data_IF_336623985033
#
_entry.id   IF_336623985033
#
_cell.length_a   1.000
_cell.length_b   1.000
_cell.length_c   1.000
_cell.angle_alpha   90.00
_cell.angle_beta   90.00
_cell.angle_gamma   90.00
#
_symmetry.space_group_name_H-M   'P 1'
#
loop_
_entity.id
_entity.type
_entity.pdbx_description
1 polymer ?
#
# COMPACT_ATOMS: atom_id res chain seq x y z
N UNK A 1 -66.70 18.54 22.47
CA UNK A 1 -65.86 19.04 23.80
C UNK A 1 -65.47 18.19 24.24
N UNK A 2 -63.97 17.85 24.29
CA UNK A 2 -62.86 17.73 24.55
C UNK A 2 -63.03 16.76 26.24
N UNK A 3 -61.85 15.47 26.35
CA UNK A 3 -60.23 15.05 26.09
C UNK A 3 -60.38 13.98 26.94
N UNK A 4 -59.61 12.98 26.96
CA UNK A 4 -58.33 12.81 27.18
C UNK A 4 -58.04 11.77 26.17
N UNK A 5 -56.37 11.72 25.77
CA UNK A 5 -55.46 10.71 24.85
C UNK A 5 -55.25 9.53 25.99
N UNK A 6 -55.31 8.40 25.48
CA UNK A 6 -53.73 7.75 25.74
C UNK A 6 -53.95 6.22 25.09
N UNK A 7 -53.48 5.62 24.16
CA UNK A 7 -52.14 4.72 24.12
C UNK A 7 -50.92 4.92 23.17
N UNK A 8 -49.91 4.98 23.67
CA UNK A 8 -48.93 5.21 22.48
C UNK A 8 -48.57 3.90 21.71
N UNK A 9 -48.49 3.75 20.52
CA UNK A 9 -47.57 2.46 19.56
C UNK A 9 -46.41 3.46 19.60
N UNK A 10 -45.30 3.17 20.29
CA UNK A 10 -43.86 2.86 20.23
C UNK A 10 -43.47 1.93 19.51
N UNK A 11 -43.78 1.46 18.41
CA UNK A 11 -43.06 1.09 17.34
C UNK A 11 -41.49 1.13 17.72
N UNK A 12 -40.56 0.63 18.33
CA UNK A 12 -39.04 0.77 18.39
C UNK A 12 -38.47 -0.28 17.32
N UNK A 13 -38.35 0.83 16.29
CA UNK A 13 -37.39 0.49 15.20
C UNK A 13 -35.85 0.05 15.54
N UNK A 14 -35.98 -1.17 15.66
CA UNK A 14 -34.09 -1.38 15.70
C UNK A 14 -33.50 -1.33 14.54
N UNK A 15 -32.91 0.24 14.16
CA UNK A 15 -32.12 0.13 13.77
C UNK A 15 -30.89 -0.74 14.09
N UNK A 16 -30.45 -1.27 13.53
CA UNK A 16 -29.55 -2.26 13.45
C UNK A 16 -28.50 -1.17 13.04
N UNK A 17 -27.66 -0.30 13.20
CA UNK A 17 -27.05 0.48 12.69
C UNK A 17 -25.51 -0.43 12.29
N UNK A 18 -25.45 -1.32 11.20
CA UNK A 18 -24.21 -1.88 10.94
C UNK A 18 -22.63 -0.54 11.08
N UNK A 19 -22.21 -1.19 11.99
CA UNK A 19 -21.07 0.08 12.46
C UNK A 19 -19.82 -0.45 11.33
N UNK A 20 -20.32 0.17 9.97
CA UNK A 20 -19.01 -0.39 9.24
C UNK A 20 -17.73 0.18 10.07
N UNK A 21 -16.93 -1.32 10.62
CA UNK A 21 -15.39 -0.77 11.04
C UNK A 21 -15.12 -0.71 9.53
N UNK A 22 -14.04 0.46 9.47
CA UNK A 22 -13.12 0.07 8.92
C UNK A 22 -12.13 -0.73 9.17
N UNK A 23 -12.08 -1.37 7.78
CA UNK A 23 -11.21 -2.79 8.43
C UNK A 23 -9.61 -1.95 7.93
N UNK A 24 -8.91 -2.51 9.57
CA UNK A 24 -7.42 -1.73 9.28
C UNK A 24 -6.50 -3.27 9.34
N UNK A 25 -6.29 -3.33 7.81
CA UNK A 25 -5.26 -3.79 7.55
C UNK A 25 -3.95 -3.14 7.55
N UNK A 26 -3.36 -4.12 8.49
CA UNK A 26 -1.73 -3.71 8.87
C UNK A 26 -1.04 -4.34 7.28
N UNK A 27 -0.30 -2.94 6.87
CA UNK A 27 0.67 -3.03 5.81
C UNK A 27 1.49 -4.43 6.36
N UNK A 28 2.12 -4.89 4.97
CA UNK A 28 3.43 -5.62 5.12
C UNK A 28 4.76 -4.78 5.65
N UNK A 29 5.50 -5.80 6.61
CA UNK A 29 6.31 -5.27 6.95
C UNK A 29 7.71 -5.80 6.16
N UNK A 30 8.14 -5.01 5.18
CA UNK A 30 9.27 -5.60 4.05
C UNK A 30 11.07 -5.95 5.07
N UNK A 31 11.09 -6.84 5.43
CA UNK A 31 12.60 -7.46 5.73
C UNK A 31 13.74 -7.75 5.47
N UNK A 32 13.44 -7.64 3.81
CA UNK A 32 15.00 -7.45 3.06
C UNK A 32 14.31 -6.16 1.36
N UNK A 33 15.83 -5.70 1.77
CA UNK A 33 15.53 -4.45 0.43
C UNK A 33 16.52 -4.92 -0.68
N UNK A 34 16.46 -4.61 -1.94
CA UNK A 34 17.60 -4.05 -2.52
C UNK A 34 17.26 -3.50 -3.90
N UNK A 35 17.82 -2.71 -4.33
CA UNK A 35 18.22 -1.72 -5.66
C UNK A 35 19.01 -1.77 -6.34
N UNK A 36 18.91 -1.52 -8.10
CA UNK A 36 19.15 -1.71 -9.20
C UNK A 36 20.94 -0.38 -9.05
N UNK A 37 20.93 0.48 -8.46
CA UNK A 37 21.75 0.77 -7.13
C UNK A 37 20.96 2.32 -6.48
N UNK A 38 22.16 2.93 -5.85
CA UNK A 38 22.19 3.76 -5.00
C UNK A 38 22.88 5.05 -5.33
N UNK A 39 22.27 6.22 -5.23
CA UNK A 39 23.30 7.37 -5.04
C UNK A 39 23.41 8.21 -3.76
N UNK A 40 24.92 8.39 -3.56
CA UNK A 40 25.26 8.37 -2.32
C UNK A 40 24.67 7.64 -0.58
N UNK A 41 24.07 8.63 -0.14
CA UNK A 41 23.30 7.60 1.04
C UNK A 41 21.76 7.42 1.38
N UNK A 42 21.45 7.93 -0.14
CA UNK A 42 19.98 7.81 0.01
C UNK A 42 19.61 6.19 -0.34
N UNK A 43 19.91 5.40 0.30
CA UNK A 43 19.40 3.87 0.18
C UNK A 43 18.46 2.91 0.03
N UNK A 44 17.98 2.41 -0.13
CA UNK A 44 16.81 1.40 -0.79
C UNK A 44 16.20 1.36 0.94
N UNK A 45 16.80 0.75 1.86
CA UNK A 45 15.88 1.18 2.79
C UNK A 45 15.07 2.42 3.39
N UNK A 46 15.53 3.57 3.14
CA UNK A 46 15.02 4.79 3.19
C UNK A 46 13.61 4.55 2.46
N UNK A 47 13.10 3.65 1.61
CA UNK A 47 11.86 3.66 0.72
C UNK A 47 10.57 2.78 1.36
N UNK A 48 10.97 2.24 2.89
CA UNK A 48 10.41 1.16 3.57
C UNK A 48 10.48 1.60 5.47
N UNK A 49 11.27 2.65 5.17
CA UNK A 49 11.55 3.08 6.73
C UNK A 49 9.95 3.78 7.43
N UNK A 50 9.33 4.05 6.68
CA UNK A 50 8.23 4.82 7.07
C UNK A 50 8.45 6.24 7.65
N UNK A 51 9.10 6.75 6.86
CA UNK A 51 9.09 8.30 6.51
C UNK A 51 9.19 8.73 5.12
N UNK A 52 8.15 9.61 5.22
CA UNK A 52 7.77 10.21 4.12
C UNK A 52 8.20 11.29 3.84
N UNK A 53 9.19 11.56 3.79
CA UNK A 53 10.36 12.92 3.89
C UNK A 53 11.02 12.97 2.70
N UNK A 54 11.41 14.17 2.28
CA UNK A 54 12.60 14.99 1.53
C UNK A 54 14.22 13.56 1.83
N UNK A 55 14.60 13.77 3.01
CA UNK A 55 15.54 13.56 3.68
C UNK A 55 15.86 11.42 4.13
N UNK A 56 14.72 11.30 3.66
CA UNK A 56 14.20 9.90 3.83
C UNK A 56 13.97 9.39 2.48
N UNK A 57 14.35 8.94 1.36
CA UNK A 57 14.42 8.42 0.00
C UNK A 57 15.31 7.44 -0.59
N UNK A 58 14.91 6.77 -0.76
CA UNK A 58 15.85 6.23 -2.31
C UNK A 58 16.06 6.86 -3.70
N UNK A 59 17.24 6.84 -3.88
CA UNK A 59 17.95 7.60 -5.19
C UNK A 59 18.76 6.51 -5.58
N UNK A 60 18.41 6.17 -7.24
CA UNK A 60 19.21 5.34 -8.44
C UNK A 60 20.26 6.68 -8.53
N UNK A 61 21.71 5.40 -9.05
CA UNK A 61 22.52 6.13 -9.69
C UNK A 61 21.77 6.95 -10.78
N UNK A 62 22.67 8.17 -10.67
CA UNK A 62 22.49 9.18 -11.73
C UNK A 62 23.13 8.33 -13.43
N UNK A 63 24.60 7.64 -13.13
CA UNK A 63 24.95 7.19 -13.91
C UNK A 63 24.21 5.42 -14.51
N UNK A 64 23.63 5.67 -13.64
CA UNK A 64 23.13 3.59 -13.99
C UNK A 64 22.94 2.90 -15.16
N UNK A 65 23.62 2.25 -15.63
CA UNK A 65 22.99 1.52 -16.82
C UNK A 65 21.81 0.53 -16.55
N UNK A 66 21.00 0.26 -17.61
CA UNK A 66 19.85 -1.12 -17.84
C UNK A 66 18.80 -0.26 -16.78
N UNK A 67 18.44 -1.33 -16.50
CA UNK A 67 16.88 -0.74 -16.01
C UNK A 67 16.87 -0.51 -13.93
N UNK A 68 16.09 0.95 -14.28
CA UNK A 68 15.90 1.13 -12.53
C UNK A 68 14.97 0.32 -11.65
N UNK A 69 15.40 -0.18 -10.55
CA UNK A 69 14.42 -1.19 -10.08
C UNK A 69 14.40 -0.97 -8.66
N UNK A 70 13.61 -1.56 -7.48
CA UNK A 70 13.29 -1.56 -6.49
C UNK A 70 12.77 -2.89 -6.05
N UNK A 71 13.73 -3.73 -5.52
CA UNK A 71 12.96 -4.76 -4.68
C UNK A 71 12.52 -5.05 -3.37
N UNK A 72 11.78 -5.76 -2.60
CA UNK A 72 11.12 -5.38 -1.82
C UNK A 72 10.83 -7.08 -1.72
N UNK A 73 11.03 -7.41 -0.19
CA UNK A 73 11.28 -9.15 0.62
C UNK A 73 11.02 -8.61 1.46
N UNK A 74 9.82 -9.75 1.91
CA UNK A 74 9.04 -10.26 3.53
C UNK A 74 9.38 -11.59 3.30
N UNK A 75 8.87 -11.61 4.92
CA UNK A 75 9.15 -13.09 5.51
C UNK A 75 8.28 -14.20 4.86
N UNK A 76 6.76 -13.58 4.61
CA UNK A 76 5.86 -14.76 4.40
C UNK A 76 5.13 -14.53 3.36
N UNK A 77 4.53 -15.69 2.41
CA UNK A 77 3.93 -15.09 1.65
C UNK A 77 2.34 -14.81 1.35
N UNK A 78 2.53 -13.84 1.54
CA UNK A 78 1.22 -13.01 1.25
C UNK A 78 0.07 -12.78 -0.08
N UNK A 79 -1.10 -12.24 0.26
CA UNK A 79 -2.01 -12.03 -0.74
C UNK A 79 -2.18 -10.87 -0.75
N UNK A 80 -1.67 -9.98 -1.95
CA UNK A 80 -1.48 -8.45 -1.95
C UNK A 80 -2.71 -8.13 -2.63
N UNK A 81 -3.24 -6.59 -2.11
CA UNK A 81 -4.47 -6.02 -2.84
C UNK A 81 -3.92 -4.78 -3.61
N UNK A 82 -2.84 -4.13 -2.67
CA UNK A 82 -2.74 -2.42 -3.67
C UNK A 82 -0.88 -2.41 -3.00
N UNK A 83 -0.30 -1.44 -3.60
CA UNK A 83 1.16 -1.25 -2.96
C UNK A 83 1.04 0.89 -3.53
N UNK A 84 1.42 1.33 -2.12
CA UNK A 84 1.01 2.73 -2.23
C UNK A 84 2.62 3.12 -2.55
N UNK A 85 3.12 3.98 -3.51
CA UNK A 85 4.70 4.42 -3.94
C UNK A 85 4.04 6.22 -3.87
N UNK A 86 4.98 6.72 -2.89
CA UNK A 86 5.33 8.23 -2.32
C UNK A 86 6.70 8.44 -3.32
N UNK A 87 6.89 9.15 -3.76
CA UNK A 87 7.74 9.72 -5.04
C UNK A 87 7.74 11.33 -5.07
N UNK A 88 9.06 11.76 -5.74
CA UNK A 88 9.49 13.21 -5.66
C UNK A 88 10.79 13.69 -5.14
N UNK A 89 10.87 14.78 -5.21
CA UNK A 89 11.64 15.84 -4.32
C UNK A 89 11.00 17.19 -3.87
N UNK A 90 10.68 17.48 -2.81
CA UNK A 90 9.76 18.85 -2.40
C UNK A 90 8.80 19.23 -3.07
N UNK A 91 8.33 19.85 -4.15
CA UNK A 91 7.29 19.96 -4.28
C UNK A 91 7.15 20.76 -6.02
N UNK A 92 8.68 19.92 -6.23
CA UNK A 92 9.31 19.51 -7.99
C UNK A 92 8.45 18.70 -8.51
N UNK A 93 6.78 18.88 -9.75
CA UNK A 93 6.49 17.86 -10.27
C UNK A 93 7.25 17.05 -11.19
N UNK A 94 8.56 17.56 -11.84
CA UNK A 94 8.69 16.53 -12.48
C UNK A 94 9.86 15.71 -12.13
N UNK A 95 10.14 16.05 -10.99
CA UNK A 95 10.75 15.11 -9.56
C UNK A 95 9.85 13.40 -9.76
N UNK A 96 8.46 13.60 -9.71
CA UNK A 96 7.86 12.57 -9.66
C UNK A 96 8.16 11.09 -10.47
N UNK A 97 8.27 10.25 -10.48
CA UNK A 97 7.73 8.98 -11.31
C UNK A 97 7.20 9.04 -11.75
N UNK A 98 7.03 9.47 -13.15
CA UNK A 98 5.78 9.45 -14.41
C UNK A 98 5.47 8.44 -14.43
N UNK A 99 6.10 7.41 -15.05
CA UNK A 99 6.14 5.52 -14.91
C UNK A 99 6.50 4.48 -14.61
N UNK A 100 5.94 3.67 -14.04
CA UNK A 100 6.54 2.50 -13.42
C UNK A 100 5.52 1.19 -13.68
N UNK A 101 6.58 0.19 -13.18
CA UNK A 101 5.49 -0.96 -13.31
C UNK A 101 5.94 -1.95 -12.31
N UNK A 102 4.98 -2.35 -11.37
CA UNK A 102 5.13 -3.85 -10.24
C UNK A 102 4.97 -5.08 -11.11
N UNK A 103 5.79 -5.76 -10.39
CA UNK A 103 6.67 -7.16 -10.84
C UNK A 103 6.46 -7.92 -9.30
N UNK A 104 6.17 -9.04 -9.41
CA UNK A 104 5.80 -9.92 -8.23
C UNK A 104 6.93 -11.49 -8.60
N UNK A 105 7.50 -11.81 -7.83
CA UNK A 105 8.57 -13.01 -7.76
C UNK A 105 7.36 -14.21 -7.83
N UNK A 106 7.42 -15.21 -8.81
CA UNK A 106 6.52 -16.19 -8.84
C UNK A 106 7.21 -17.74 -7.53
N UNK A 107 6.69 -18.71 -7.77
CA UNK A 107 6.64 -19.93 -6.85
C UNK A 107 8.17 -20.27 -7.59
N UNK A 108 8.51 -20.41 -9.05
CA UNK A 108 9.55 -20.60 -9.41
C UNK A 108 10.86 -19.89 -9.44
N UNK A 109 10.65 -18.86 -8.93
CA UNK A 109 11.82 -17.62 -8.77
C UNK A 109 11.58 -17.03 -9.89
N UNK A 110 11.03 -16.60 -10.62
CA UNK A 110 11.07 -16.25 -12.04
C UNK A 110 10.00 -14.25 -11.49
N UNK A 111 10.40 -13.63 -11.99
CA UNK A 111 9.63 -12.27 -12.20
C UNK A 111 8.64 -11.95 -13.20
N UNK A 112 7.10 -11.30 -12.80
CA UNK A 112 6.02 -11.68 -13.88
C UNK A 112 5.48 -10.69 -13.20
N UNK A 113 5.29 -9.45 -14.57
CA UNK A 113 4.78 -7.96 -14.98
C UNK A 113 3.24 -8.44 -14.46
N UNK A 114 2.43 -7.57 -13.15
CA UNK A 114 1.69 -7.47 -12.70
C UNK A 114 0.74 -5.98 -13.52
N UNK A 115 0.10 -7.10 -15.04
CA UNK A 115 -0.67 -6.12 -15.64
C UNK A 115 -1.35 -4.57 -15.46
N UNK A 116 -2.56 -5.04 -14.14
CA UNK A 116 -2.72 -3.87 -13.87
C UNK A 116 -2.24 -2.63 -13.10
N UNK A 117 -0.72 -2.99 -12.54
CA UNK A 117 0.10 -2.12 -12.03
C UNK A 117 1.05 -1.29 -12.86
N UNK A 118 0.89 -1.01 -14.41
CA UNK A 118 1.77 -0.48 -15.09
C UNK A 118 0.70 0.59 -15.33
N UNK A 119 1.41 1.93 -14.70
CA UNK A 119 1.83 2.83 -14.83
C UNK A 119 2.35 4.03 -15.32
N UNK A 120 1.78 4.97 -16.03
CA UNK A 120 1.93 6.12 -17.36
C UNK A 120 1.64 7.22 -17.12
N UNK A 121 2.17 8.39 -17.24
CA UNK A 121 1.82 10.01 -17.26
C UNK A 121 1.44 10.41 -15.60
N UNK A 122 2.21 9.56 -14.40
CA UNK A 122 1.58 9.86 -13.23
C UNK A 122 2.20 11.39 -12.98
N UNK A 123 1.37 11.78 -12.35
CA UNK A 123 1.68 13.36 -11.77
C UNK A 123 1.11 13.38 -10.40
N UNK A 124 1.12 12.29 -9.59
CA UNK A 124 0.73 12.41 -8.25
C UNK A 124 1.75 12.06 -7.36
N UNK A 125 2.67 12.40 -6.51
CA UNK A 125 3.56 12.54 -5.39
C UNK A 125 3.23 11.10 -4.44
N UNK A 126 1.69 10.45 -4.18
CA UNK A 126 1.18 9.79 -3.62
C UNK A 126 0.35 9.21 -4.64
N UNK A 127 1.35 8.07 -4.90
CA UNK A 127 -0.02 6.83 -6.05
C UNK A 127 0.11 5.60 -5.30
N UNK A 128 -1.34 5.32 -5.76
CA UNK A 128 -2.04 4.12 -4.83
C UNK A 128 -2.46 3.34 -6.40
N UNK A 129 -1.70 1.97 -6.39
CA UNK A 129 -1.75 0.99 -7.13
C UNK A 129 -2.67 0.04 -7.06
N UNK A 130 -3.66 -0.48 -7.51
CA UNK A 130 -4.50 -1.79 -6.93
C UNK A 130 -4.20 -3.04 -7.95
N UNK A 131 -4.14 -3.94 -6.97
CA UNK A 131 -4.19 -5.10 -8.68
C UNK A 131 -5.54 -5.94 -8.76
N UNK A 132 -5.54 -6.04 -9.81
CA UNK A 132 -7.00 -6.24 -10.54
C UNK A 132 -7.44 -7.74 -9.68
N UNK A 133 -8.28 -8.12 -9.22
CA UNK A 133 -9.10 -9.04 -8.38
C UNK A 133 -9.01 -10.63 -9.44
N UNK A 134 -8.92 -10.35 -10.49
CA UNK A 134 -8.87 -11.83 -11.78
C UNK A 134 -8.24 -12.80 -11.27
N UNK A 135 -6.86 -12.30 -10.74
CA UNK A 135 -5.48 -12.75 -10.61
C UNK A 135 -5.29 -12.37 -8.79
N UNK A 136 -5.28 -13.44 -7.91
CA UNK A 136 -4.40 -13.23 -6.79
C UNK A 136 -3.01 -13.22 -7.18
N UNK A 137 -2.47 -12.20 -6.41
CA UNK A 137 -0.99 -11.93 -6.55
C UNK A 137 -0.43 -12.07 -5.26
N UNK A 138 -0.36 -13.56 -4.99
CA UNK A 138 0.05 -14.23 -3.86
C UNK A 138 1.76 -14.36 -4.44
N UNK A 139 2.43 -13.57 -3.01
CA UNK A 139 3.67 -13.61 -3.08
C UNK A 139 4.89 -13.23 -1.66
N UNK A 140 6.01 -13.29 -1.66
CA UNK A 140 6.70 -12.67 -0.82
C UNK A 140 7.85 -11.85 -0.88
N UNK A 141 7.36 -11.24 -2.52
CA UNK A 141 8.12 -10.42 -3.15
C UNK A 141 7.53 -9.62 -4.16
N UNK A 142 8.34 -8.31 -3.93
CA UNK A 142 7.41 -6.88 -5.25
C UNK A 142 9.09 -6.75 -5.84
N UNK A 143 9.18 -6.07 -6.87
CA UNK A 143 9.73 -5.22 -7.89
C UNK A 143 9.16 -4.17 -8.38
N UNK A 144 9.46 -2.74 -7.81
CA UNK A 144 9.10 -1.75 -8.77
C UNK A 144 10.32 -1.54 -10.19
N UNK A 145 9.83 -1.12 -10.94
CA UNK A 145 10.94 -0.90 -12.06
C UNK A 145 9.76 0.29 -12.86
N UNK A 146 10.81 1.57 -12.35
CA UNK A 146 10.76 2.54 -13.08
C UNK A 146 11.34 2.71 -14.63
N UNK A 147 10.07 3.37 -15.69
CA UNK A 147 10.26 3.42 -16.85
C UNK A 147 10.68 4.65 -17.45
N UNK A 148 9.86 5.57 -16.46
CA UNK A 148 10.26 7.15 -17.09
C UNK A 148 9.81 7.98 -15.76
N UNK A 149 11.48 8.68 -15.58
CA UNK A 149 11.30 10.30 -14.70
C UNK A 149 12.30 10.95 -14.95
N UNK A 150 12.15 12.18 -14.32
CA UNK A 150 12.84 13.32 -15.14
C UNK A 150 14.53 13.19 -14.29
N UNK A 151 15.27 13.34 -15.26
CA UNK A 151 17.31 13.14 -15.70
C UNK A 151 17.36 11.60 -15.13
N UNK A 152 16.50 11.13 -15.27
CA UNK A 152 16.83 9.10 -14.98
C UNK A 152 16.83 8.88 -13.73
N UNK A 153 16.32 9.95 -12.36
CA UNK A 153 16.89 9.60 -11.08
C UNK A 153 15.69 9.27 -10.62
N UNK A 154 15.12 7.92 -10.56
CA UNK A 154 14.23 8.18 -9.53
C UNK A 154 14.04 7.91 -8.00
N UNK A 155 13.05 8.67 -7.15
CA UNK A 155 12.93 9.15 -6.09
C UNK A 155 11.68 8.61 -5.19
N UNK A 156 12.21 8.04 -4.58
CA UNK A 156 11.36 7.23 -3.77
C UNK A 156 11.19 7.50 -2.25
N UNK A 157 10.22 7.98 -2.07
CA UNK A 157 10.20 8.05 -0.50
C UNK A 157 9.74 7.05 0.80
N UNK A 158 8.97 6.40 -0.01
CA UNK A 158 8.07 5.28 0.67
C UNK A 158 7.23 4.44 -0.25
N UNK A 159 7.23 3.17 0.25
CA UNK A 159 6.61 2.08 -0.27
C UNK A 159 5.50 1.11 0.67
N UNK A 160 4.28 1.11 0.56
CA UNK A 160 3.27 0.67 1.84
C UNK A 160 2.49 -0.54 0.92
N UNK A 161 3.14 -1.57 1.26
CA UNK A 161 2.28 -3.17 0.72
C UNK A 161 1.24 -3.17 1.55
N UNK A 162 -0.18 -3.18 0.79
CA UNK A 162 -0.92 -3.47 1.93
C UNK A 162 -1.66 -5.01 1.26
N UNK A 163 -2.08 -5.98 2.21
CA UNK A 163 -2.16 -7.75 1.73
C UNK A 163 -3.78 -7.22 1.47
N UNK A 164 -4.49 -8.57 1.03
CA UNK A 164 -5.75 -8.79 0.80
C UNK A 164 -6.59 -9.47 1.84
N UNK A 165 -5.86 -9.68 2.69
CA UNK A 165 -6.20 -10.30 4.17
C UNK A 165 -6.89 -9.31 5.57
N UNK A 166 -7.77 -9.53 5.79
CA UNK A 166 -8.28 -9.01 6.94
C UNK A 166 -8.07 -9.68 7.88
N UNK A 167 -7.49 -8.98 9.18
CA UNK A 167 -7.31 -9.34 10.33
C UNK A 167 -8.27 -9.33 11.08
N UNK A 168 -9.16 -10.65 11.37
CA UNK A 168 -10.11 -10.85 12.01
C UNK A 168 -9.64 -10.56 13.47
N UNK A 169 -9.62 -9.37 14.32
CA UNK A 169 -9.78 -9.17 15.62
C UNK A 169 -10.94 -9.99 15.82
N UNK A 170 -10.02 -11.11 17.19
CA UNK A 170 -11.36 -11.92 17.49
C UNK A 170 -12.39 -10.88 18.21
N UNK A 171 -13.24 -11.26 18.11
CA UNK A 171 -14.90 -10.29 18.87
C UNK A 171 -14.23 -10.08 19.98
N UNK A 172 -14.48 -9.36 20.64
CA UNK A 172 -14.24 -9.22 22.52
C UNK A 172 -15.55 -10.24 22.84
N UNK A 173 -14.84 -11.14 23.96
CA UNK A 173 -15.93 -12.30 24.49
C UNK A 173 -16.61 -11.00 25.06
N UNK A 174 -17.87 -11.43 25.31
CA UNK A 174 -18.71 -10.21 25.74
C UNK A 174 -19.28 -11.13 27.05
N UNK A 175 -18.30 -10.17 27.81
CA UNK A 175 -17.96 -10.37 29.27
C UNK A 175 -19.56 -10.83 30.01
N UNK A 176 -19.45 -11.90 30.74
CA UNK A 176 -20.81 -12.16 31.43
C UNK A 176 -21.14 -10.95 32.40
N UNK A 177 -22.35 -10.14 31.92
CA UNK A 177 -22.88 -8.97 33.19
C UNK A 177 -23.33 -9.51 33.91
N UNK A 178 -22.52 -10.06 35.11
CA UNK A 178 -23.12 -10.60 36.52
C UNK A 178 -23.83 -9.64 36.60
N UNK A 179 -25.23 -9.44 37.10
CA UNK A 179 -26.26 -8.70 38.31
C UNK A 179 -25.53 -9.10 39.13
N UNK A 180 -25.52 -8.57 40.11
CA UNK A 180 -25.33 -8.58 41.56
C UNK A 180 -26.55 -7.94 42.00
#
# INVERSE_FOLDING_TARGET
>A
MNLFLSTIYLCLSLFFTSLLHAENTDSIIVTKVSASSVFKHYRAENAVDNKITDDSRWLNSPTQEGAIWLQLEWDEVRTLHSVQVFSGFQKEQESIVSALGIEFREPDGTWRSIPSAMVKGNTNAALKIYFDSKNEIKTNALRITVTKTEGGIARIKEVVILPSEVKVTEPVKEGNYIYI
#
